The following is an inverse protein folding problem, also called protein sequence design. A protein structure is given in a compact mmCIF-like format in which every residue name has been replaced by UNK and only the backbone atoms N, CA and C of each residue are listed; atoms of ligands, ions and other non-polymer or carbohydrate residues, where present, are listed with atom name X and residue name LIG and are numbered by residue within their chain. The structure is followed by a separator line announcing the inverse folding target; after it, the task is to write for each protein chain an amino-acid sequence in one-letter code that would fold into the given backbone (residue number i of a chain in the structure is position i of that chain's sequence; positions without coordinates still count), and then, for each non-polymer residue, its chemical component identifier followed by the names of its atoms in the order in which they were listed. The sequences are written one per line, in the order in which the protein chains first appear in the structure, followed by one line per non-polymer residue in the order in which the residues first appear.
data_IF_750016761654
#
_entry.id   IF_750016761654
#
_cell.length_a   1.000
_cell.length_b   1.000
_cell.length_c   1.000
_cell.angle_alpha   90.00
_cell.angle_beta   90.00
_cell.angle_gamma   90.00
#
_symmetry.space_group_name_H-M   'P 1'
#
loop_
_entity.id
_entity.type
_entity.pdbx_description
1 polymer ?
#
# COMPACT_ATOMS: atom_id res chain seq x y z
N UNK A 1 7.16 -56.10 24.79
CA UNK A 1 5.59 -54.97 24.02
C UNK A 1 6.28 -53.85 24.38
N UNK A 2 7.29 -52.71 23.56
CA UNK A 2 7.85 -51.61 23.73
C UNK A 2 7.59 -50.46 22.68
N UNK A 3 5.91 -50.09 23.20
CA UNK A 3 5.28 -49.04 21.98
C UNK A 3 6.29 -48.04 22.70
N UNK A 4 6.97 -47.33 21.56
CA UNK A 4 7.60 -45.85 21.20
C UNK A 4 7.94 -46.18 19.79
N UNK A 5 7.35 -45.92 19.04
CA UNK A 5 7.57 -46.08 17.10
C UNK A 5 7.97 -44.17 17.05
N UNK A 6 8.92 -43.55 18.15
CA UNK A 6 8.83 -42.14 17.72
C UNK A 6 9.82 -41.81 18.30
N UNK A 7 10.97 -41.16 16.86
CA UNK A 7 12.08 -40.90 17.08
C UNK A 7 12.24 -39.54 17.79
N UNK A 8 12.56 -39.22 18.43
CA UNK A 8 12.78 -37.28 19.05
C UNK A 8 13.28 -36.51 17.60
N UNK A 9 12.85 -35.82 16.81
CA UNK A 9 13.57 -34.51 16.02
C UNK A 9 14.15 -33.86 16.97
N UNK A 10 15.05 -33.20 17.00
CA UNK A 10 15.46 -31.73 17.43
C UNK A 10 15.93 -30.85 16.45
N UNK A 11 15.60 -29.65 16.26
CA UNK A 11 16.23 -28.63 15.12
C UNK A 11 16.88 -27.42 16.23
N UNK A 12 17.36 -27.16 15.69
CA UNK A 12 18.46 -26.10 16.45
C UNK A 12 18.33 -24.39 15.22
N UNK A 13 17.85 -23.57 15.19
CA UNK A 13 17.64 -22.27 14.60
C UNK A 13 18.49 -21.42 15.57
N UNK A 14 19.81 -21.12 14.27
CA UNK A 14 20.58 -19.91 14.71
C UNK A 14 19.66 -18.19 14.80
N UNK A 15 19.35 -18.03 15.69
CA UNK A 15 18.81 -16.39 15.73
C UNK A 15 19.53 -15.32 15.26
N UNK A 16 20.57 -15.25 14.85
CA UNK A 16 21.78 -14.47 14.68
C UNK A 16 21.21 -13.75 13.33
N UNK A 17 20.80 -14.61 12.71
CA UNK A 17 19.89 -13.71 11.31
C UNK A 17 18.62 -13.81 11.40
N UNK A 18 17.99 -12.91 12.41
CA UNK A 18 16.16 -12.71 12.24
C UNK A 18 16.33 -11.76 11.25
N UNK A 19 15.94 -11.81 10.29
CA UNK A 19 15.26 -10.34 9.23
C UNK A 19 14.73 -9.18 10.42
N UNK A 20 15.80 -8.12 10.23
CA UNK A 20 15.28 -7.19 10.89
C UNK A 20 13.94 -6.84 10.78
N UNK A 21 12.92 -6.41 11.50
CA UNK A 21 11.58 -5.65 11.40
C UNK A 21 12.35 -4.21 10.58
N UNK A 22 12.26 -4.30 9.71
CA UNK A 22 12.53 -3.16 8.86
C UNK A 22 10.39 -2.69 9.21
N UNK A 23 10.90 -1.28 10.11
CA UNK A 23 9.93 -0.31 10.09
C UNK A 23 9.37 -0.26 8.39
N UNK A 24 8.24 -0.86 8.01
CA UNK A 24 7.46 -0.76 6.98
C UNK A 24 7.69 0.86 7.16
N UNK A 25 8.49 1.44 6.31
CA UNK A 25 7.70 2.25 5.77
C UNK A 25 6.72 2.04 4.66
N UNK A 26 6.08 2.45 5.21
CA UNK A 26 4.80 2.33 4.10
C UNK A 26 5.10 3.46 3.05
N UNK A 27 6.59 3.32 2.65
CA UNK A 27 6.60 3.27 0.95
C UNK A 27 5.36 3.07 0.20
N UNK A 28 4.92 4.24 -0.12
CA UNK A 28 3.93 4.34 -1.24
C UNK A 28 4.41 3.14 -2.46
N UNK A 29 4.09 1.72 -2.24
CA UNK A 29 4.83 1.25 -3.27
C UNK A 29 3.52 1.85 -4.67
N UNK A 30 4.22 2.23 -5.67
CA UNK A 30 3.98 3.29 -6.42
C UNK A 30 3.05 2.04 -7.77
N UNK A 31 1.85 1.88 -7.29
CA UNK A 31 0.93 1.15 -7.90
C UNK A 31 0.53 1.29 -9.45
N UNK A 32 0.89 1.04 -10.38
CA UNK A 32 0.30 1.52 -11.61
C UNK A 32 -0.78 0.95 -11.78
N UNK A 33 -1.75 1.76 -11.93
CA UNK A 33 -3.20 1.23 -12.50
C UNK A 33 -3.30 1.07 -14.03
N UNK A 34 -3.21 0.30 -14.80
CA UNK A 34 -3.36 0.25 -15.90
C UNK A 34 -4.54 -0.18 -16.76
N UNK A 35 -5.11 -0.27 -15.88
CA UNK A 35 -7.13 -0.32 -15.89
C UNK A 35 -7.78 0.96 -16.15
N UNK A 36 -6.80 2.28 -15.51
CA UNK A 36 -7.09 3.43 -15.65
C UNK A 36 -6.69 4.38 -16.90
N UNK A 37 -5.64 3.53 -17.33
CA UNK A 37 -5.17 4.56 -18.44
C UNK A 37 -5.76 4.71 -19.88
N UNK A 38 -5.55 6.04 -20.02
CA UNK A 38 -6.26 6.40 -21.20
C UNK A 38 -4.93 6.08 -22.44
N UNK A 39 -5.72 6.61 -23.58
CA UNK A 39 -5.01 6.32 -24.87
C UNK A 39 -3.73 7.46 -24.66
N UNK A 40 -4.33 8.21 -24.30
CA UNK A 40 -3.50 9.78 -24.27
C UNK A 40 -2.13 9.36 -23.26
N UNK A 41 -2.61 8.49 -22.44
CA UNK A 41 -1.24 7.97 -20.96
C UNK A 41 -0.17 7.28 -21.65
N UNK A 42 -0.94 6.05 -22.52
CA UNK A 42 -0.24 5.10 -23.14
C UNK A 42 0.51 5.63 -24.15
N UNK A 43 -0.14 6.44 -24.93
CA UNK A 43 0.93 7.49 -25.97
C UNK A 43 2.40 8.12 -25.03
N UNK A 44 1.86 8.52 -24.71
CA UNK A 44 2.94 9.51 -23.16
C UNK A 44 3.66 8.26 -22.70
N UNK A 45 3.27 7.60 -22.29
CA UNK A 45 4.24 6.37 -21.69
C UNK A 45 5.29 5.70 -22.52
N UNK A 46 4.75 5.58 -24.17
CA UNK A 46 5.28 4.91 -25.22
C UNK A 46 6.60 5.54 -25.36
N UNK A 47 6.10 7.21 -25.79
CA UNK A 47 7.26 7.90 -26.51
C UNK A 47 8.16 7.81 -25.12
N UNK A 48 7.98 8.21 -23.66
CA UNK A 48 9.04 8.67 -22.91
C UNK A 48 9.80 6.96 -22.84
N UNK A 49 9.34 6.13 -22.91
CA UNK A 49 10.04 4.34 -22.95
C UNK A 49 10.95 4.85 -23.99
N UNK A 50 10.62 4.93 -25.60
CA UNK A 50 11.21 5.09 -26.46
C UNK A 50 12.56 6.06 -26.35
N UNK A 51 12.46 7.34 -25.81
CA UNK A 51 13.19 8.30 -25.54
C UNK A 51 14.69 7.79 -24.56
N UNK A 52 13.77 6.98 -23.86
CA UNK A 52 15.06 6.80 -22.63
C UNK A 52 15.56 5.37 -23.25
N UNK A 53 15.11 4.72 -23.39
CA UNK A 53 15.74 3.44 -24.24
C UNK A 53 16.85 3.81 -25.26
N UNK A 54 16.45 4.33 -26.19
CA UNK A 54 17.54 5.40 -27.36
C UNK A 54 18.54 5.95 -26.27
N UNK A 55 18.88 6.28 -25.08
CA UNK A 55 20.46 6.83 -24.44
C UNK A 55 20.77 5.41 -23.80
N UNK A 56 19.87 4.53 -23.59
CA UNK A 56 20.30 3.18 -22.47
C UNK A 56 21.96 1.98 -23.32
N UNK A 57 22.93 2.23 -22.42
CA UNK A 57 23.86 1.83 -22.58
C UNK A 57 23.74 0.46 -22.30
N UNK A 58 24.29 -0.55 -24.07
CA UNK A 58 24.60 -2.02 -24.12
C UNK A 58 25.65 -2.52 -23.38
N UNK A 59 25.50 -3.46 -22.21
CA UNK A 59 26.70 -4.08 -22.09
C UNK A 59 27.13 -5.03 -22.52
N UNK A 60 28.04 -4.40 -24.63
CA UNK A 60 27.94 -5.59 -25.29
C UNK A 60 28.75 -6.52 -25.07
N UNK A 61 30.33 -6.24 -24.28
CA UNK A 61 31.17 -7.46 -23.99
C UNK A 61 30.61 -8.19 -22.88
N UNK A 62 29.71 -8.28 -22.02
CA UNK A 62 29.39 -9.05 -21.02
C UNK A 62 28.05 -10.00 -22.09
N UNK A 63 27.28 -9.17 -22.72
CA UNK A 63 26.40 -9.93 -23.84
C UNK A 63 26.89 -10.65 -25.06
N UNK A 64 27.98 -10.68 -25.23
CA UNK A 64 29.01 -11.38 -26.59
C UNK A 64 29.64 -12.46 -25.71
N UNK A 65 30.05 -12.40 -24.16
CA UNK A 65 30.88 -13.71 -23.41
C UNK A 65 30.11 -14.31 -24.01
N UNK A 66 31.43 -15.50 -24.54
CA UNK A 66 31.07 -16.68 -25.30
C UNK A 66 31.07 -17.92 -23.91
N UNK A 67 31.86 -17.98 -22.79
CA UNK A 67 31.99 -18.21 -21.74
C UNK A 67 30.54 -18.72 -20.87
N UNK A 68 30.07 -19.82 -20.70
CA UNK A 68 28.70 -20.44 -19.91
C UNK A 68 29.31 -20.24 -18.46
N UNK A 69 30.30 -19.85 -18.18
CA UNK A 69 30.76 -20.57 -16.41
C UNK A 69 31.49 -18.89 -16.32
N UNK A 70 30.79 -17.65 -17.06
CA UNK A 70 32.34 -16.56 -16.91
C UNK A 70 31.96 -15.78 -15.32
N UNK A 71 32.88 -15.74 -14.68
CA UNK A 71 32.97 -15.35 -13.29
C UNK A 71 33.79 -13.94 -13.22
N UNK A 72 33.62 -13.38 -14.30
CA UNK A 72 34.45 -12.03 -14.77
C UNK A 72 33.18 -11.21 -13.94
N UNK A 73 33.99 -10.22 -13.33
CA UNK A 73 32.75 -9.55 -11.68
C UNK A 73 32.15 -8.46 -12.56
N UNK A 74 33.01 -7.92 -13.98
CA UNK A 74 33.05 -6.31 -14.44
C UNK A 74 31.58 -6.95 -15.35
N UNK A 75 31.79 -8.19 -15.65
CA UNK A 75 29.93 -8.63 -16.70
C UNK A 75 29.10 -8.69 -16.06
N UNK A 76 28.95 -9.48 -14.37
CA UNK A 76 28.20 -9.32 -13.82
C UNK A 76 27.43 -8.26 -13.47
N UNK A 77 28.37 -7.17 -13.20
CA UNK A 77 28.10 -5.71 -12.79
C UNK A 77 27.23 -5.03 -13.60
N UNK A 78 27.88 -5.30 -14.77
CA UNK A 78 27.70 -4.89 -16.23
C UNK A 78 25.81 -5.01 -16.44
N UNK A 79 25.91 -6.65 -16.13
CA UNK A 79 24.62 -6.81 -16.50
C UNK A 79 23.28 -6.60 -15.36
N UNK A 80 23.81 -6.42 -14.17
CA UNK A 80 23.24 -6.30 -13.13
C UNK A 80 22.84 -4.34 -13.23
N UNK A 81 23.23 -3.68 -13.51
CA UNK A 81 23.66 -2.60 -14.01
C UNK A 81 21.95 -2.16 -15.00
N UNK A 82 22.34 -2.92 -16.56
CA UNK A 82 22.00 -3.04 -17.56
C UNK A 82 19.98 -3.22 -17.13
N UNK A 83 19.95 -4.10 -15.86
CA UNK A 83 18.80 -4.61 -15.69
C UNK A 83 18.02 -4.17 -15.01
N UNK A 84 18.85 -3.43 -13.71
CA UNK A 84 18.21 -2.25 -12.85
C UNK A 84 17.73 -0.83 -13.92
N UNK A 85 18.67 -0.56 -14.98
CA UNK A 85 18.47 0.25 -15.75
C UNK A 85 16.70 -0.05 -16.74
N UNK A 86 16.73 -1.03 -16.96
CA UNK A 86 15.70 -1.17 -18.02
C UNK A 86 14.54 -1.39 -16.67
N UNK A 87 14.52 -1.88 -15.81
CA UNK A 87 13.45 -1.30 -14.67
C UNK A 87 13.30 -0.12 -14.16
N UNK A 88 14.22 0.56 -13.95
CA UNK A 88 14.44 2.41 -13.58
C UNK A 88 13.48 3.39 -14.54
N UNK A 89 14.15 2.32 -15.95
CA UNK A 89 13.05 3.44 -17.34
C UNK A 89 11.77 3.22 -17.02
N UNK A 90 11.39 2.11 -17.18
CA UNK A 90 9.98 1.23 -17.10
C UNK A 90 8.86 2.26 -15.80
N UNK A 91 9.56 1.92 -14.83
CA UNK A 91 9.64 2.83 -13.71
C UNK A 91 9.05 4.64 -13.78
N UNK A 92 10.44 4.67 -14.42
CA UNK A 92 9.90 6.22 -14.27
C UNK A 92 9.40 6.58 -15.41
N UNK A 93 9.20 5.64 -16.87
CA UNK A 93 8.04 6.14 -17.53
C UNK A 93 6.29 5.60 -17.10
N UNK A 94 6.94 5.01 -16.36
CA UNK A 94 5.13 4.58 -15.96
C UNK A 94 4.59 5.66 -14.55
N UNK A 95 5.22 6.37 -14.26
CA UNK A 95 4.86 7.10 -12.84
C UNK A 95 3.98 8.69 -13.01
N UNK A 96 3.87 8.72 -14.10
CA UNK A 96 2.45 9.46 -14.35
C UNK A 96 0.76 8.97 -14.81
N UNK A 97 1.15 7.42 -14.37
CA UNK A 97 0.23 6.52 -14.56
C UNK A 97 -0.30 5.89 -13.07
N UNK A 98 1.18 6.10 -12.00
CA UNK A 98 0.50 6.02 -10.48
C UNK A 98 -0.21 6.67 -10.42
N UNK A 99 -1.28 5.80 -9.86
CA UNK A 99 -2.31 6.90 -8.91
C UNK A 99 -1.80 6.79 -7.53
N UNK A 100 -2.06 8.25 -6.81
CA UNK A 100 -1.54 7.80 -4.91
C UNK A 100 -2.77 7.48 -4.58
N UNK A 101 -2.27 5.81 -4.46
CA UNK A 101 -2.69 5.24 -3.55
C UNK A 101 -2.65 5.81 -2.34
N UNK A 102 -3.43 6.99 -1.70
CA UNK A 102 -3.38 7.53 -0.57
C UNK A 102 -3.80 6.24 0.09
N UNK A 103 -2.49 6.21 1.29
CA UNK A 103 -2.69 4.94 2.04
C UNK A 103 -4.15 5.28 2.62
N UNK A 104 -5.51 4.85 2.35
CA UNK A 104 -6.44 4.68 3.15
C UNK A 104 -5.41 4.61 4.59
N UNK A 105 -5.48 5.72 5.58
CA UNK A 105 -5.28 5.62 6.74
C UNK A 105 -6.49 4.36 7.25
N UNK A 106 -6.08 3.17 7.10
CA UNK A 106 -6.61 2.06 7.25
C UNK A 106 -7.49 2.49 8.76
N UNK A 107 -8.12 2.96 9.20
CA UNK A 107 -8.01 3.76 10.68
C UNK A 107 -9.46 2.30 11.53
N UNK A 108 -8.44 1.91 12.14
CA UNK A 108 -9.08 0.92 12.90
C UNK A 108 -10.25 1.32 13.47
N UNK A 109 -11.23 0.48 13.32
CA UNK A 109 -12.70 0.93 13.61
C UNK A 109 -13.33 1.94 13.24
N UNK A 110 -13.06 2.02 12.01
CA UNK A 110 -13.45 3.07 11.02
C UNK A 110 -15.32 2.38 10.53
N UNK A 111 -14.76 1.06 9.75
CA UNK A 111 -16.04 0.44 9.37
C UNK A 111 -17.10 0.30 10.59
N UNK A 112 -16.69 -0.27 11.75
CA UNK A 112 -17.72 -0.95 12.95
C UNK A 112 -18.45 0.35 13.63
N UNK A 113 -17.46 1.78 14.19
CA UNK A 113 -18.17 2.43 14.75
C UNK A 113 -18.15 3.90 14.29
N UNK A 114 -17.70 4.17 12.80
CA UNK A 114 -17.70 5.48 12.16
C UNK A 114 -18.15 5.88 11.30
N UNK A 115 -18.61 4.47 10.53
CA UNK A 115 -18.68 4.91 9.15
C UNK A 115 -20.71 5.08 8.90
N UNK A 116 -21.76 4.37 9.72
CA UNK A 116 -22.84 4.78 9.84
C UNK A 116 -23.32 5.95 10.42
N UNK A 117 -22.58 6.63 11.67
CA UNK A 117 -22.08 7.67 12.24
C UNK A 117 -22.30 9.12 11.38
N UNK A 118 -21.01 8.65 10.22
CA UNK A 118 -21.03 9.66 9.62
C UNK A 118 -21.67 9.82 8.06
N UNK A 119 -22.04 8.85 7.77
CA UNK A 119 -23.63 9.07 7.01
C UNK A 119 -24.31 9.66 7.74
N UNK A 120 -24.72 9.61 8.47
CA UNK A 120 -26.28 10.33 9.02
C UNK A 120 -25.26 11.38 9.76
N UNK A 121 -24.69 11.54 10.09
CA UNK A 121 -24.17 13.21 10.13
C UNK A 121 -23.99 14.33 8.66
N UNK A 122 -23.52 13.09 8.11
CA UNK A 122 -23.61 13.74 6.21
C UNK A 122 -25.00 14.26 5.88
N UNK A 123 -26.10 13.31 5.74
CA UNK A 123 -27.22 13.42 5.44
C UNK A 123 -28.36 14.37 6.17
N UNK A 124 -27.96 14.98 7.94
CA UNK A 124 -28.46 16.01 8.53
C UNK A 124 -27.56 16.84 8.43
N UNK A 125 -26.48 17.37 7.49
CA UNK A 125 -25.72 18.40 7.41
C UNK A 125 -26.54 18.77 6.34
N UNK A 126 -26.96 17.79 5.09
CA UNK A 126 -27.57 18.07 3.63
C UNK A 126 -28.51 18.65 3.69
N UNK A 127 -29.22 18.17 4.61
CA UNK A 127 -30.68 18.21 4.90
C UNK A 127 -30.80 20.26 5.99
N UNK A 128 -29.57 20.63 6.44
CA UNK A 128 -29.08 21.64 7.23
C UNK A 128 -29.03 23.01 6.58
N UNK A 129 -28.40 22.23 5.24
CA UNK A 129 -27.78 23.09 3.89
C UNK A 129 -29.07 23.65 3.20
N UNK A 130 -29.35 22.15 2.95
CA UNK A 130 -30.79 22.73 1.81
C UNK A 130 -31.74 23.53 2.40
N UNK A 131 -31.78 23.56 3.83
CA UNK A 131 -33.52 24.66 4.29
C UNK A 131 -32.23 26.12 4.64
N UNK A 132 -31.22 26.76 4.51
CA UNK A 132 -30.70 27.65 4.54
C UNK A 132 -30.44 27.81 5.81
N UNK A 133 -29.64 26.85 6.14
CA UNK A 133 -29.05 26.69 7.61
C UNK A 133 -28.90 28.10 8.80
N UNK A 134 -30.76 27.00 9.17
CA UNK A 134 -31.91 27.45 10.52
C UNK A 134 -30.19 27.61 11.58
N UNK A 135 -30.60 28.50 12.71
CA UNK A 135 -29.41 28.86 13.84
C UNK A 135 -30.12 27.96 14.96
N UNK A 136 -31.36 27.57 14.92
CA UNK A 136 -32.14 26.91 15.86
C UNK A 136 -33.77 26.02 15.82
N UNK A 137 -34.06 25.73 15.99
CA UNK A 137 -35.25 24.12 15.97
C UNK A 137 -34.75 22.83 15.22
N UNK A 138 -35.64 22.26 14.60
CA UNK A 138 -35.24 21.16 15.13
C UNK A 138 -34.10 20.58 13.71
N UNK A 139 -34.00 21.15 13.15
CA UNK A 139 -33.01 20.64 11.89
C UNK A 139 -31.83 21.34 12.64
N UNK A 140 -31.34 22.11 13.56
CA UNK A 140 -30.20 22.88 13.89
C UNK A 140 -29.44 21.80 14.82
N UNK A 141 -31.11 21.44 15.76
CA UNK A 141 -30.46 20.32 16.58
C UNK A 141 -29.86 19.19 16.52
N UNK A 142 -31.06 18.37 15.26
CA UNK A 142 -30.50 16.95 14.47
C UNK A 142 -28.93 17.41 13.77
N UNK A 143 -28.95 18.62 13.09
CA UNK A 143 -27.93 18.50 12.72
C UNK A 143 -26.49 18.43 13.95
N UNK A 144 -26.94 19.12 15.03
CA UNK A 144 -26.11 19.96 15.63
C UNK A 144 -25.77 18.33 16.81
N UNK A 145 -26.55 17.62 17.21
CA UNK A 145 -26.37 16.37 17.96
C UNK A 145 -25.75 14.91 17.01
N UNK A 146 -25.84 14.91 15.45
CA UNK A 146 -25.08 14.07 14.46
C UNK A 146 -23.88 14.54 14.29
N UNK A 147 -23.56 16.02 14.35
CA UNK A 147 -21.75 16.33 14.53
C UNK A 147 -21.40 16.40 16.02
N UNK A 148 -21.65 16.12 16.94
CA UNK A 148 -21.75 15.57 18.05
C UNK A 148 -21.37 14.77 18.45
N UNK A 149 -21.62 13.37 17.98
CA UNK A 149 -22.02 11.96 18.09
C UNK A 149 -20.94 11.24 17.36
N UNK A 150 -20.85 12.01 15.39
CA UNK A 150 -19.85 11.95 14.60
C UNK A 150 -17.83 12.16 15.67
N UNK A 151 -18.17 12.97 16.29
CA UNK A 151 -16.73 14.12 17.06
C UNK A 151 -16.60 12.96 17.81
N UNK A 152 -17.64 12.11 18.59
CA UNK A 152 -17.76 11.36 19.75
C UNK A 152 -16.77 10.43 19.24
N UNK A 153 -17.24 9.67 18.43
CA UNK A 153 -16.86 8.24 17.84
C UNK A 153 -15.33 8.05 17.10
N UNK A 154 -15.07 9.50 16.42
CA UNK A 154 -13.81 9.74 15.89
C UNK A 154 -12.69 9.78 17.62
N UNK A 155 -12.97 9.96 18.41
CA UNK A 155 -12.34 9.97 19.79
C UNK A 155 -12.19 8.49 20.59
N UNK A 156 -13.53 7.82 20.58
CA UNK A 156 -13.48 6.82 20.37
C UNK A 156 -12.35 5.95 20.20
N UNK A 157 -12.26 6.31 18.86
CA UNK A 157 -11.64 5.09 17.90
C UNK A 157 -10.35 5.69 18.26
N UNK A 158 -9.98 7.05 17.77
CA UNK A 158 -8.84 7.38 18.43
C UNK A 158 -7.71 7.32 19.91
N UNK A 159 -8.85 6.95 21.17
CA UNK A 159 -8.12 6.75 22.30
C UNK A 159 -8.36 5.00 22.46
N UNK A 160 -8.65 4.20 21.20
CA UNK A 160 -8.95 2.62 21.84
C UNK A 160 -8.30 2.14 20.43
N UNK A 161 -7.42 3.10 19.58
CA UNK A 161 -6.86 2.45 18.39
C UNK A 161 -5.82 1.13 18.22
N UNK A 162 -5.68 0.95 19.51
CA UNK A 162 -4.03 -0.19 19.89
C UNK A 162 -5.12 -1.38 19.99
N UNK A 163 -6.63 -1.14 20.73
CA UNK A 163 -6.81 -2.14 20.93
C UNK A 163 -8.01 -2.74 19.70
N UNK A 164 -8.44 -1.87 19.22
CA UNK A 164 -9.20 -1.64 17.67
C UNK A 164 -8.06 -3.00 16.92
N UNK A 165 -6.51 -2.41 16.77
CA UNK A 165 -5.90 -3.39 15.82
C UNK A 165 -5.78 -4.59 16.35
N UNK A 166 -5.51 -4.71 17.50
CA UNK A 166 -5.41 -6.36 18.41
C UNK A 166 -6.68 -7.08 18.19
N UNK A 167 -7.78 -6.40 18.09
CA UNK A 167 -9.41 -7.15 17.72
C UNK A 167 -9.36 -7.33 16.67
N UNK A 168 -8.52 -6.66 15.34
CA UNK A 168 -8.77 -6.83 13.95
C UNK A 168 -7.79 -7.84 13.54
N UNK A 169 -6.94 -8.35 14.22
CA UNK A 169 -5.68 -9.15 14.26
C UNK A 169 -6.39 -10.61 14.64
N UNK A 170 -7.17 -10.02 15.95
CA UNK A 170 -7.47 -11.28 16.27
C UNK A 170 -8.77 -12.22 15.31
N UNK A 171 -9.78 -11.04 15.34
CA UNK A 171 -10.77 -12.17 14.10
C UNK A 171 -9.84 -12.49 12.79
N UNK A 172 -9.11 -11.89 12.22
CA UNK A 172 -8.71 -12.42 10.63
C UNK A 172 -7.60 -13.93 11.23
N UNK A 173 -7.12 -14.23 12.82
CA UNK A 173 -6.08 -15.17 13.00
C UNK A 173 -7.74 -16.77 13.53
N UNK A 174 -8.78 -16.23 13.16
CA UNK A 174 -9.77 -17.62 13.45
C UNK A 174 -10.28 -18.08 12.21
N UNK A 175 -9.41 -18.55 11.55
CA UNK A 175 -9.82 -19.10 10.70
C UNK A 175 -9.14 -20.55 10.78
#
# INVERSE_FOLDING_TARGET
MSDEDHIPVTTHVDLDILPCLSEESNETVFKINWESATEADLKSFLKLTDQRFSNIELPVEALLCSDLNCNILAHRIKIETFYNDIINILIESSKHLCSKVNSSRNRPGWSDYVADIYDYSREARKLWLENGKPRQGFLFNEYSKSKARFKYALRYISRNENLLRKEALAKNCQI
#
